data_IF_456439896201
#
_entry.id   IF_456439896201
#
_cell.length_a   1.000
_cell.length_b   1.000
_cell.length_c   1.000
_cell.angle_alpha   90.00
_cell.angle_beta   90.00
_cell.angle_gamma   90.00
#
_symmetry.space_group_name_H-M   'P 1'
#
loop_
_entity.id
_entity.type
_entity.pdbx_description
1 polymer ?
#
# COMPACT_ATOMS: atom_id res chain seq x y z
N UNK A 1 -25.46 0.21 60.68
CA UNK A 1 -26.04 -0.52 59.69
C UNK A 1 -25.73 0.06 58.26
N UNK A 2 -25.38 -0.72 57.58
CA UNK A 2 -24.94 -0.52 56.08
C UNK A 2 -25.20 0.81 55.02
N UNK A 3 -24.57 1.15 54.70
CA UNK A 3 -24.86 2.44 53.61
C UNK A 3 -25.11 1.57 52.47
N UNK A 4 -26.02 1.39 51.48
CA UNK A 4 -26.93 1.02 50.35
C UNK A 4 -25.69 1.14 49.62
N UNK A 5 -24.84 0.61 48.53
CA UNK A 5 -24.03 0.38 47.45
C UNK A 5 -24.71 0.72 46.56
N UNK A 6 -24.30 2.63 46.02
CA UNK A 6 -24.38 2.77 44.92
C UNK A 6 -24.30 2.20 43.34
N UNK A 7 -25.89 1.20 42.92
CA UNK A 7 -25.60 1.07 40.80
C UNK A 7 -24.36 0.65 40.51
N UNK A 8 -23.66 0.12 40.78
CA UNK A 8 -22.71 -0.67 39.89
C UNK A 8 -22.64 -0.56 38.60
N UNK A 9 -23.72 -0.26 37.82
CA UNK A 9 -24.19 -1.36 36.73
C UNK A 9 -23.85 -0.10 35.52
N UNK A 10 -23.34 1.32 35.55
CA UNK A 10 -22.56 2.91 34.85
C UNK A 10 -21.59 2.29 34.51
N UNK A 11 -20.52 1.68 34.88
CA UNK A 11 -18.91 1.86 34.66
C UNK A 11 -18.20 1.28 33.78
N UNK A 12 -19.06 0.44 32.85
CA UNK A 12 -18.53 -0.48 31.75
C UNK A 12 -18.77 0.01 30.53
N UNK A 13 -19.52 0.86 30.11
CA UNK A 13 -20.14 1.44 28.96
C UNK A 13 -18.77 1.98 28.13
N UNK A 14 -17.60 2.44 28.34
CA UNK A 14 -16.59 3.35 27.77
C UNK A 14 -15.06 2.90 27.76
N UNK A 15 -15.36 1.44 26.97
CA UNK A 15 -13.60 0.98 26.68
C UNK A 15 -14.05 0.32 25.85
N UNK A 16 -15.07 0.41 25.16
CA UNK A 16 -15.32 -0.22 23.21
C UNK A 16 -15.04 0.61 22.23
N UNK A 17 -14.50 1.91 22.75
CA UNK A 17 -13.62 2.66 21.77
C UNK A 17 -12.90 1.35 21.25
N UNK A 18 -13.11 0.36 21.03
CA UNK A 18 -12.16 -0.26 19.90
C UNK A 18 -11.87 0.49 18.77
N UNK A 19 -10.82 0.65 19.03
CA UNK A 19 -10.04 1.30 17.97
C UNK A 19 -10.20 0.62 16.60
N UNK A 20 -10.98 1.24 15.46
CA UNK A 20 -11.36 0.47 14.50
C UNK A 20 -10.10 1.13 13.47
N UNK A 21 -9.07 0.19 13.75
CA UNK A 21 -7.96 0.97 12.97
C UNK A 21 -8.09 -0.06 11.32
N UNK A 22 -8.77 1.10 11.29
CA UNK A 22 -9.09 0.93 9.68
C UNK A 22 -7.87 0.69 9.19
N UNK A 23 -7.19 -0.26 8.80
CA UNK A 23 -6.01 -0.74 8.52
C UNK A 23 -5.29 -0.18 7.07
N UNK A 24 -5.54 0.78 6.59
CA UNK A 24 -5.63 1.70 5.94
C UNK A 24 -4.15 1.70 4.77
N UNK A 25 -4.51 1.00 4.04
CA UNK A 25 -3.30 0.16 3.14
C UNK A 25 -2.11 1.62 2.93
N UNK A 26 -0.95 1.44 3.22
CA UNK A 26 0.08 2.53 3.27
C UNK A 26 0.85 2.15 2.10
N UNK A 27 1.06 3.01 1.10
CA UNK A 27 1.73 2.76 -0.19
C UNK A 27 2.49 4.33 -0.24
N UNK A 28 3.88 3.53 -1.37
CA UNK A 28 4.50 4.50 -2.11
C UNK A 28 3.74 4.92 -3.15
N UNK A 29 3.67 6.23 -3.05
CA UNK A 29 3.59 6.54 -4.70
C UNK A 29 4.24 7.87 -4.89
N UNK A 30 3.82 7.67 -6.68
CA UNK A 30 5.21 8.95 -7.45
C UNK A 30 4.63 8.46 -8.88
N UNK A 31 3.76 9.45 -9.65
CA UNK A 31 4.24 10.11 -11.16
C UNK A 31 5.14 10.21 -11.49
N UNK A 32 6.29 9.37 -12.69
CA UNK A 32 7.36 9.29 -13.05
C UNK A 32 8.58 8.98 -12.00
N UNK A 33 8.65 8.57 -11.04
CA UNK A 33 9.85 8.14 -10.08
C UNK A 33 10.86 7.27 -10.90
N UNK A 34 12.16 8.25 -11.22
CA UNK A 34 13.25 7.27 -11.66
C UNK A 34 13.27 5.91 -10.85
N UNK A 35 13.94 4.52 -11.72
CA UNK A 35 13.64 3.53 -10.91
C UNK A 35 13.82 3.22 -9.20
N UNK A 36 14.93 3.51 -8.83
CA UNK A 36 15.32 3.84 -7.80
C UNK A 36 14.76 4.79 -6.64
N UNK A 37 13.74 5.77 -7.10
CA UNK A 37 12.96 6.23 -6.03
C UNK A 37 11.53 5.73 -5.29
N UNK A 38 11.96 5.46 -3.72
CA UNK A 38 10.59 4.86 -3.58
C UNK A 38 9.06 5.96 -3.62
N UNK A 39 9.46 7.40 -3.98
CA UNK A 39 8.66 8.42 -3.94
C UNK A 39 7.90 8.60 -2.79
N UNK A 40 6.49 9.08 -2.46
CA UNK A 40 6.18 9.65 -1.52
C UNK A 40 5.35 8.59 -0.34
N UNK A 41 5.40 8.50 0.78
CA UNK A 41 4.30 7.15 1.77
C UNK A 41 2.85 8.40 1.47
N UNK A 42 1.96 7.34 1.25
CA UNK A 42 0.44 7.93 1.07
C UNK A 42 -0.26 6.98 1.85
N UNK A 43 -1.56 7.26 3.11
CA UNK A 43 -1.92 6.52 3.12
C UNK A 43 -3.30 6.52 1.99
N UNK A 44 -3.87 4.96 1.46
CA UNK A 44 -4.96 4.88 0.56
C UNK A 44 -6.20 5.32 0.88
N UNK A 45 -7.11 5.29 -0.22
CA UNK A 45 -8.50 5.67 -0.44
C UNK A 45 -9.12 4.43 0.75
N UNK A 46 -9.78 4.25 1.29
CA UNK A 46 -10.61 3.00 1.92
C UNK A 46 -10.86 2.28 0.88
N UNK A 47 -11.11 2.63 -0.24
CA UNK A 47 -11.97 0.98 -1.30
C UNK A 47 -10.28 0.88 -2.40
N UNK A 48 -9.15 1.54 -1.94
CA UNK A 48 -7.69 0.89 -2.70
C UNK A 48 -7.20 0.00 -1.42
N UNK A 49 -7.10 -1.14 -2.16
CA UNK A 49 -6.70 -2.70 -0.99
C UNK A 49 -5.31 -3.13 -1.52
N UNK A 50 -4.98 -2.85 -2.62
CA UNK A 50 -3.83 -3.12 -3.38
C UNK A 50 -2.39 -1.29 -3.45
N UNK A 51 -1.11 -1.40 -3.57
CA UNK A 51 -0.59 -1.06 -3.95
C UNK A 51 -0.06 -1.34 -5.57
N UNK A 52 0.08 -0.58 -6.36
CA UNK A 52 0.47 -0.67 -7.44
C UNK A 52 1.41 -0.21 -8.21
N UNK A 53 3.02 -0.72 -8.62
CA UNK A 53 3.93 -0.40 -9.59
C UNK A 53 3.81 -0.46 -11.08
N UNK A 54 3.28 0.25 -11.56
CA UNK A 54 3.79 0.01 -13.35
C UNK A 54 5.02 0.86 -13.74
N UNK A 55 6.00 -0.05 -14.59
CA UNK A 55 7.14 -0.02 -15.01
C UNK A 55 7.13 0.36 -16.68
N UNK A 56 7.46 1.24 -17.17
CA UNK A 56 7.02 1.10 -18.67
C UNK A 56 8.81 1.63 -18.85
N UNK A 57 9.05 0.44 -19.86
CA UNK A 57 10.82 1.16 -20.23
C UNK A 57 11.04 0.95 -21.91
N UNK A 58 11.77 1.43 -22.65
CA UNK A 58 11.66 1.56 -23.76
C UNK A 58 13.26 2.02 -23.92
N UNK A 59 14.34 1.33 -24.86
CA UNK A 59 15.69 1.75 -25.38
C UNK A 59 16.20 1.84 -23.92
N UNK A 60 17.12 3.19 -23.54
CA UNK A 60 17.99 3.02 -22.39
C UNK A 60 16.80 4.03 -21.36
N UNK A 61 15.12 4.12 -21.91
CA UNK A 61 14.85 4.85 -20.83
C UNK A 61 13.78 4.59 -20.53
N UNK A 62 13.58 4.50 -18.56
CA UNK A 62 12.57 3.44 -17.54
C UNK A 62 12.01 4.86 -17.25
N UNK A 63 10.42 4.36 -16.75
CA UNK A 63 9.52 5.47 -15.89
C UNK A 63 8.70 4.41 -15.23
N UNK A 64 9.02 4.83 -14.02
CA UNK A 64 7.95 4.04 -12.73
C UNK A 64 6.90 4.73 -12.24
N UNK A 65 5.89 4.14 -12.02
CA UNK A 65 5.08 5.09 -11.55
C UNK A 65 4.34 4.03 -10.25
N UNK A 66 3.78 4.67 -9.11
CA UNK A 66 3.10 3.68 -8.15
C UNK A 66 1.96 4.74 -7.39
N UNK A 67 1.29 3.68 -7.32
CA UNK A 67 0.00 4.41 -7.10
C UNK A 67 -1.00 3.53 -5.92
N UNK A 68 -1.66 3.98 -5.56
CA UNK A 68 -2.85 2.61 -4.88
C UNK A 68 -3.84 2.83 -5.65
N UNK A 69 -4.59 1.55 -5.42
CA UNK A 69 -5.60 0.95 -6.93
C UNK A 69 -6.38 0.27 -5.82
N UNK A 70 -7.56 0.11 -6.50
CA UNK A 70 -8.73 -1.19 -5.87
C UNK A 70 -8.90 -2.04 -6.79
N UNK A 71 -8.39 -2.03 -7.61
CA UNK A 71 -8.09 -3.47 -8.54
C UNK A 71 -6.96 -3.27 -9.01
N UNK A 72 -6.03 -4.62 -9.21
CA UNK A 72 -4.57 -5.04 -9.28
C UNK A 72 -4.56 -6.06 -10.56
N UNK A 73 -3.79 -6.11 -11.63
CA UNK A 73 -4.22 -6.89 -12.36
C UNK A 73 -2.28 -7.08 -12.91
N UNK A 74 -1.90 -7.88 -12.40
CA UNK A 74 -0.14 -7.94 -12.74
C UNK A 74 -0.10 -8.78 -14.34
N UNK A 75 1.10 -7.88 -14.51
CA UNK A 75 1.48 -7.55 -16.56
C UNK A 75 2.44 -7.58 -16.70
N UNK A 76 2.97 -8.36 -17.78
CA UNK A 76 4.14 -8.34 -18.32
C UNK A 76 3.89 -8.56 -19.61
N UNK A 77 4.28 -6.80 -20.69
CA UNK A 77 4.32 -7.22 -22.04
C UNK A 77 5.24 -6.36 -22.43
N UNK A 78 6.02 -7.74 -23.40
CA UNK A 78 7.66 -6.99 -23.70
C UNK A 78 7.33 -7.43 -25.17
N UNK A 79 7.38 -5.71 -26.22
CA UNK A 79 7.48 -6.02 -27.06
C UNK A 79 9.02 -6.07 -28.23
N UNK A 80 9.05 -6.80 -28.67
CA UNK A 80 10.47 -7.23 -29.11
C UNK A 80 11.64 -6.91 -29.24
N UNK A 81 12.32 -6.80 -27.98
CA UNK A 81 13.46 -6.14 -27.66
C UNK A 81 13.86 -5.04 -27.20
N UNK A 82 12.25 -3.92 -27.87
CA UNK A 82 12.59 -2.54 -26.99
C UNK A 82 11.91 -1.67 -26.35
N UNK A 83 10.91 -2.37 -26.20
CA UNK A 83 9.66 -1.58 -25.47
C UNK A 83 8.83 -2.61 -24.52
N UNK A 84 8.59 -2.25 -23.01
CA UNK A 84 7.61 -2.96 -22.76
C UNK A 84 7.02 -2.15 -20.88
N UNK A 85 5.76 -2.50 -20.68
CA UNK A 85 5.28 -2.24 -19.76
C UNK A 85 5.13 -3.92 -18.43
N UNK A 86 5.16 -3.30 -17.39
CA UNK A 86 5.34 -4.41 -15.80
C UNK A 86 4.18 -3.66 -15.56
N UNK A 87 3.14 -4.33 -14.74
CA UNK A 87 2.66 -4.15 -13.52
C UNK A 87 2.34 -5.27 -12.66
N UNK A 88 3.17 -4.76 -11.63
CA UNK A 88 3.18 -5.47 -10.10
C UNK A 88 2.44 -4.62 -9.18
N UNK A 89 1.05 -5.92 -8.47
CA UNK A 89 0.58 -5.72 -7.49
C UNK A 89 1.38 -6.06 -5.95
N UNK A 90 0.53 -5.66 -4.98
CA UNK A 90 1.30 -6.33 -3.78
C UNK A 90 -0.05 -5.20 -2.43
N UNK A 91 -0.36 -6.32 -1.87
CA UNK A 91 -1.54 -5.54 -0.55
C UNK A 91 -0.84 -5.23 0.91
N UNK A 92 0.69 -4.75 0.58
CA UNK A 92 1.70 -4.85 2.10
C UNK A 92 1.75 -3.61 2.23
N UNK A 93 1.75 -2.81 3.04
CA UNK A 93 1.99 -1.63 3.62
C UNK A 93 3.99 -1.27 2.92
N UNK A 94 3.81 -0.20 2.39
CA UNK A 94 5.26 0.54 1.90
C UNK A 94 6.13 -0.95 1.27
N UNK A 95 5.21 -1.41 0.25
CA UNK A 95 5.89 -2.32 -0.54
C UNK A 95 6.80 -1.64 -1.51
N UNK A 96 8.44 -2.07 -1.02
CA UNK A 96 9.55 -1.80 -1.77
C UNK A 96 9.73 -3.19 -2.49
N UNK A 97 9.77 -3.37 -3.98
CA UNK A 97 10.52 -3.82 -4.63
C UNK A 97 11.82 -3.83 -4.74
N UNK A 98 12.34 -3.23 -3.28
CA UNK A 98 13.90 -3.38 -3.47
C UNK A 98 14.34 -4.78 -3.78
N UNK A 99 14.60 -4.87 -5.28
CA UNK A 99 14.84 -5.95 -6.21
C UNK A 99 16.51 -6.12 -5.50
N UNK A 100 16.71 -6.94 -4.53
CA UNK A 100 18.01 -7.63 -4.07
C UNK A 100 17.91 -8.60 -5.14
N UNK A 101 19.06 -7.99 -6.13
CA UNK A 101 19.73 -8.62 -6.92
C UNK A 101 21.00 -9.45 -5.76
N UNK A 102 20.16 -10.87 -5.46
CA UNK A 102 21.16 -11.50 -5.07
C UNK A 102 22.11 -12.22 -6.21
N UNK A 103 22.93 -11.21 -6.31
CA UNK A 103 24.60 -12.03 -7.03
C UNK A 103 24.70 -13.31 -6.75
N UNK A 104 24.29 -14.68 -7.06
CA UNK A 104 25.31 -15.81 -7.01
C UNK A 104 26.34 -15.90 -8.18
#
# INVERSE_FOLDING_TARGET
MKLSFISSCLFVFILSYVSVKSNALMCHECLLCISSELGVNRTCPETATYCQKIRTYGGSMESVQRLCADTCIETKISALGAAGTETTCCTTDFYSVLTIKIIK
#
